data_IF_805044817181
#
_entry.id   IF_805044817181
#
_cell.length_a   1.000
_cell.length_b   1.000
_cell.length_c   1.000
_cell.angle_alpha   90.00
_cell.angle_beta   90.00
_cell.angle_gamma   90.00
#
_symmetry.space_group_name_H-M   'P 1'
#
loop_
_entity.id
_entity.type
_entity.pdbx_description
1 polymer ?
#
# COMPACT_ATOMS: atom_id res chain seq x y z
N UNK A 1 9.20 -48.72 0.09
CA UNK A 1 8.18 -47.75 0.42
C UNK A 1 8.61 -47.20 -0.95
N UNK A 2 7.19 -46.78 -1.79
CA UNK A 2 7.44 -47.01 -3.10
C UNK A 2 7.17 -45.38 -3.54
N UNK A 3 8.31 -45.10 -4.47
CA UNK A 3 8.41 -44.13 -5.38
C UNK A 3 6.84 -42.84 -5.44
N UNK A 4 5.57 -43.75 -5.58
CA UNK A 4 4.18 -42.69 -5.80
C UNK A 4 4.36 -41.95 -4.37
N UNK A 5 4.70 -42.58 -3.51
CA UNK A 5 4.61 -41.89 -2.03
C UNK A 5 5.09 -40.93 -1.76
N UNK A 6 6.49 -40.26 -2.78
CA UNK A 6 7.24 -39.43 -2.86
C UNK A 6 6.36 -38.55 -3.73
N UNK A 7 5.87 -38.97 -4.75
CA UNK A 7 5.40 -37.96 -5.66
C UNK A 7 4.27 -37.35 -5.53
N UNK A 8 3.19 -37.83 -4.83
CA UNK A 8 2.23 -37.39 -4.16
C UNK A 8 2.36 -36.76 -2.72
N UNK A 9 3.49 -36.63 -2.18
CA UNK A 9 3.97 -35.70 -0.99
C UNK A 9 4.66 -34.34 -1.73
N UNK A 10 5.21 -34.67 -2.62
CA UNK A 10 5.76 -33.30 -3.85
C UNK A 10 4.66 -32.67 -4.45
N UNK A 11 3.67 -33.27 -4.57
CA UNK A 11 2.53 -32.86 -5.67
C UNK A 11 1.26 -31.84 -4.22
N UNK A 12 1.24 -32.67 -3.07
CA UNK A 12 0.59 -32.02 -2.15
C UNK A 12 1.14 -30.43 -1.79
N UNK A 13 2.87 -30.47 -1.56
CA UNK A 13 3.62 -29.65 -1.38
C UNK A 13 3.05 -28.40 -2.55
N UNK A 14 3.10 -28.57 -3.84
CA UNK A 14 2.65 -27.14 -4.28
C UNK A 14 1.03 -26.68 -4.27
N UNK A 15 0.48 -27.34 -4.05
CA UNK A 15 -1.11 -27.21 -3.18
C UNK A 15 -1.31 -26.39 -1.78
N UNK A 16 -0.52 -26.35 -1.29
CA UNK A 16 -0.51 -26.20 0.38
C UNK A 16 -0.69 -24.10 0.20
N UNK A 17 -1.82 -24.23 0.27
CA UNK A 17 -2.24 -22.43 0.47
C UNK A 17 -1.30 -22.12 1.79
N UNK A 18 -0.32 -21.38 1.22
CA UNK A 18 0.30 -20.82 2.08
C UNK A 18 -0.42 -20.08 3.62
N UNK A 19 -0.24 -20.28 4.35
CA UNK A 19 -0.74 -19.98 5.83
C UNK A 19 -0.83 -18.31 5.83
N UNK A 20 -1.27 -17.38 5.75
CA UNK A 20 -1.30 -15.85 5.80
C UNK A 20 -1.78 -15.17 7.17
N UNK A 21 -1.12 -14.43 7.51
CA UNK A 21 -2.32 -13.36 8.58
C UNK A 21 -2.80 -12.49 8.35
N UNK A 22 -3.77 -12.15 9.40
CA UNK A 22 -4.72 -10.79 8.84
C UNK A 22 -3.52 -9.55 8.97
N UNK A 23 -4.04 -8.62 8.00
CA UNK A 23 -3.00 -7.48 7.91
C UNK A 23 -2.98 -6.51 9.56
N UNK A 24 -4.27 -6.16 10.13
CA UNK A 24 -3.69 -5.73 11.81
C UNK A 24 -2.42 -6.13 12.06
N UNK A 25 -2.84 -7.94 12.34
CA UNK A 25 -1.77 -8.45 13.08
C UNK A 25 -0.71 -8.93 12.42
N UNK A 26 -0.51 -9.15 11.04
CA UNK A 26 1.03 -9.13 10.95
C UNK A 26 1.75 -7.64 10.66
N UNK A 27 0.58 -6.62 10.48
CA UNK A 27 1.67 -5.24 10.62
C UNK A 27 2.07 -4.84 12.30
N UNK A 28 1.21 -5.39 13.48
CA UNK A 28 1.50 -5.28 14.56
C UNK A 28 2.45 -5.97 14.88
N UNK A 29 2.87 -7.17 14.07
CA UNK A 29 4.20 -8.18 14.17
C UNK A 29 5.60 -7.09 13.67
N UNK A 30 4.96 -6.48 12.64
CA UNK A 30 6.27 -6.06 11.81
C UNK A 30 6.47 -4.39 11.87
N UNK A 31 5.70 -3.90 13.12
CA UNK A 31 5.79 -2.35 13.36
C UNK A 31 7.14 -2.38 14.02
N UNK A 32 7.76 -2.85 14.62
CA UNK A 32 9.29 -3.03 15.34
C UNK A 32 10.06 -2.60 14.51
N UNK A 33 9.95 -3.29 13.32
CA UNK A 33 11.07 -3.04 12.11
C UNK A 33 10.92 -2.57 11.44
N UNK A 34 9.87 -1.99 10.82
CA UNK A 34 9.25 -1.58 9.82
C UNK A 34 10.06 -0.58 9.11
N UNK A 35 10.76 0.75 10.01
CA UNK A 35 11.18 1.40 9.34
C UNK A 35 12.90 1.07 8.94
N UNK A 36 12.73 0.25 9.56
CA UNK A 36 14.40 -0.36 9.30
C UNK A 36 14.71 -1.01 7.90
N UNK A 37 13.58 -1.05 7.03
CA UNK A 37 13.98 -1.91 5.84
C UNK A 37 14.38 -1.41 4.40
N UNK A 38 15.75 -1.10 4.72
CA UNK A 38 16.73 -0.47 3.37
C UNK A 38 16.71 -1.22 2.70
N UNK A 39 16.97 -1.94 2.42
CA UNK A 39 16.87 -2.74 1.30
C UNK A 39 15.46 -3.63 0.86
N UNK A 40 13.63 -3.15 0.78
CA UNK A 40 12.34 -3.05 0.24
C UNK A 40 12.74 -2.76 -1.38
N UNK A 41 12.74 -2.92 -2.29
CA UNK A 41 12.76 -2.75 -3.28
C UNK A 41 11.47 -1.74 -3.81
N UNK A 42 10.12 -2.68 -3.19
CA UNK A 42 8.99 -1.95 -3.01
C UNK A 42 8.57 -0.52 -2.55
N UNK A 43 8.90 -0.34 -1.51
CA UNK A 43 9.09 1.01 -0.68
C UNK A 43 10.36 1.79 -1.32
N UNK A 44 11.61 1.46 -1.85
CA UNK A 44 12.07 2.15 -2.37
C UNK A 44 10.90 2.99 -3.71
N UNK A 45 10.93 1.92 -4.49
CA UNK A 45 9.92 2.06 -5.85
C UNK A 45 8.56 3.35 -5.28
N UNK A 46 8.07 2.59 -4.20
CA UNK A 46 6.60 3.94 -4.18
C UNK A 46 7.39 5.02 -3.41
N UNK A 47 8.42 4.95 -2.75
CA UNK A 47 8.73 6.37 -2.07
C UNK A 47 9.23 7.53 -3.32
N UNK A 48 9.08 6.72 -4.39
CA UNK A 48 10.08 7.76 -5.89
C UNK A 48 8.36 8.27 -6.51
N UNK A 49 7.48 7.12 -6.69
CA UNK A 49 6.04 7.63 -7.28
C UNK A 49 5.38 8.23 -6.47
N UNK A 50 5.32 8.19 -5.37
CA UNK A 50 4.99 8.82 -4.01
C UNK A 50 5.40 10.64 -4.40
N UNK A 51 6.90 10.37 -4.49
CA UNK A 51 7.30 12.14 -4.48
C UNK A 51 6.98 12.81 -5.62
N UNK A 52 7.00 11.36 -7.20
CA UNK A 52 6.35 12.19 -8.06
C UNK A 52 5.54 12.76 -7.78
N UNK A 53 4.22 12.12 -7.61
CA UNK A 53 2.87 12.59 -7.41
C UNK A 53 2.79 13.86 -6.28
N UNK A 54 3.52 13.92 -5.13
CA UNK A 54 3.23 14.52 -4.24
C UNK A 54 4.17 16.24 -4.74
N UNK A 55 5.10 16.29 -5.69
CA UNK A 55 6.08 16.68 -6.01
C UNK A 55 5.24 18.09 -6.78
N UNK A 56 4.28 17.63 -7.76
CA UNK A 56 2.99 17.88 -8.71
C UNK A 56 1.86 18.90 -7.23
N UNK A 57 1.65 18.71 -6.69
CA UNK A 57 0.79 18.91 -5.28
C UNK A 57 1.22 20.23 -4.89
N UNK A 58 -0.08 21.18 -4.55
CA UNK A 58 0.23 22.31 -4.01
C UNK A 58 -0.70 21.45 -2.13
N UNK A 59 -0.03 21.21 -1.15
CA UNK A 59 -0.35 20.64 0.07
C UNK A 59 -0.72 21.89 0.88
N UNK A 60 -0.20 23.22 0.75
CA UNK A 60 -0.11 24.47 1.65
C UNK A 60 -1.88 24.69 2.30
N UNK A 61 -1.94 24.72 3.91
CA UNK A 61 -2.81 24.95 4.00
C UNK A 61 -4.42 23.77 3.88
N UNK A 62 -3.75 22.70 3.39
CA UNK A 62 -5.24 21.49 3.03
C UNK A 62 -4.86 20.49 4.09
N UNK A 63 -6.60 19.88 4.35
CA UNK A 63 -6.86 19.14 5.31
C UNK A 63 -6.50 17.57 4.76
N UNK A 64 -5.69 16.64 5.10
CA UNK A 64 -5.09 15.39 4.09
C UNK A 64 -5.80 14.12 5.30
N UNK A 65 -6.27 13.14 4.52
CA UNK A 65 -6.59 11.51 5.48
C UNK A 65 -5.55 11.09 4.36
N UNK A 66 -4.84 10.43 5.17
CA UNK A 66 -3.90 9.20 5.22
C UNK A 66 -4.69 7.72 5.79
N UNK A 67 -5.07 6.54 4.47
CA UNK A 67 -5.16 5.49 5.20
C UNK A 67 -4.52 4.50 4.61
N UNK A 68 -4.25 4.31 5.99
CA UNK A 68 -3.17 2.61 5.82
C UNK A 68 -1.76 3.64 6.14
N UNK A 69 -1.73 4.52 7.53
CA UNK A 69 -0.62 5.68 7.37
C UNK A 69 0.43 5.17 7.87
N UNK A 70 0.05 3.78 8.45
CA UNK A 70 1.48 3.19 9.40
C UNK A 70 2.14 3.65 10.14
N UNK A 71 3.66 3.87 9.87
CA UNK A 71 4.73 4.93 10.97
C UNK A 71 4.41 6.34 10.80
N UNK A 72 3.98 6.48 9.37
CA UNK A 72 3.72 7.59 8.99
C UNK A 72 4.96 7.53 7.78
N UNK A 73 5.72 7.18 7.75
CA UNK A 73 6.71 6.97 6.77
C UNK A 73 6.85 7.82 5.14
N UNK A 74 6.03 8.36 5.08
CA UNK A 74 5.30 9.45 4.15
C UNK A 74 5.05 10.84 4.87
N UNK A 75 5.06 11.03 6.08
CA UNK A 75 4.80 12.36 6.39
C UNK A 75 5.67 13.35 6.13
N UNK A 76 7.12 12.75 6.71
CA UNK A 76 7.96 14.03 6.46
C UNK A 76 7.81 14.36 5.65
N UNK A 77 7.58 14.05 3.98
CA UNK A 77 7.41 14.25 2.50
C UNK A 77 6.04 15.43 2.78
N UNK A 78 5.22 14.81 3.23
CA UNK A 78 3.45 16.08 3.33
C UNK A 78 3.67 16.88 3.46
N UNK A 79 4.33 17.01 5.31
CA UNK A 79 4.39 18.15 6.23
C UNK A 79 5.64 19.09 5.71
N UNK A 80 6.59 18.49 4.61
CA UNK A 80 7.08 19.67 4.13
C UNK A 80 6.91 21.00 3.22
N UNK A 81 5.49 20.44 2.90
CA UNK A 81 4.40 20.77 1.64
C UNK A 81 3.43 22.11 2.54
N UNK A 82 3.32 21.82 4.14
CA UNK A 82 2.93 22.83 5.13
C UNK A 82 1.42 22.81 5.33
N UNK A 83 0.97 21.43 5.04
CA UNK A 83 -0.70 21.22 5.14
C UNK A 83 -1.29 21.92 6.62
N UNK A 84 -2.51 22.36 5.97
CA UNK A 84 -3.00 22.76 8.10
C UNK A 84 -3.16 21.18 8.70
N UNK A 85 -3.24 20.02 8.27
CA UNK A 85 -3.57 18.80 8.69
C UNK A 85 -3.17 17.81 8.34
N UNK A 86 -2.97 16.17 8.85
CA UNK A 86 -2.80 15.01 8.75
C UNK A 86 -3.67 14.37 9.60
N UNK A 87 -5.10 13.50 9.02
CA UNK A 87 -5.21 12.74 10.04
C UNK A 87 -4.90 11.41 9.50
N UNK A 88 -4.32 10.65 10.34
CA UNK A 88 -3.87 8.94 9.92
C UNK A 88 -5.18 8.41 10.20
N UNK A 89 -5.33 7.11 9.48
CA UNK A 89 -5.99 5.74 9.77
C UNK A 89 -5.50 5.01 9.52
N UNK A 90 -5.11 3.74 10.60
CA UNK A 90 -4.65 2.21 10.49
C UNK A 90 -5.12 1.41 11.27
N UNK A 91 -4.86 0.54 10.46
CA UNK A 91 -5.37 -1.13 11.30
C UNK A 91 -4.67 -1.57 12.64
N UNK A 92 -3.55 -1.21 12.31
CA UNK A 92 -2.59 -1.48 13.65
C UNK A 92 -2.05 -0.80 14.16
N UNK A 93 -2.45 -0.96 15.59
CA UNK A 93 -2.25 -0.29 16.89
C UNK A 93 -0.27 0.03 16.98
N UNK A 94 0.16 -1.02 16.88
CA UNK A 94 1.60 -0.88 16.98
C UNK A 94 1.74 0.26 15.91
N UNK A 95 1.64 0.37 14.67
CA UNK A 95 1.84 0.89 13.62
C UNK A 95 1.73 2.42 14.38
N UNK A 96 0.23 2.70 14.26
CA UNK A 96 0.23 3.80 14.87
C UNK A 96 0.98 4.35 16.58
N UNK A 97 1.19 3.63 17.45
CA UNK A 97 2.28 3.46 18.81
C UNK A 97 3.72 4.40 18.01
N UNK A 98 4.50 3.88 16.71
CA UNK A 98 5.84 4.39 16.21
C UNK A 98 5.17 5.65 15.78
N UNK A 99 3.74 5.47 14.86
CA UNK A 99 3.77 7.35 14.36
C UNK A 99 3.61 8.51 15.30
N UNK A 100 3.19 7.85 16.55
CA UNK A 100 2.86 9.04 17.82
C UNK A 100 4.29 8.97 18.43
N UNK A 101 5.47 8.34 18.25
CA UNK A 101 6.54 8.02 18.92
C UNK A 101 7.57 9.25 18.18
N UNK A 102 7.13 9.45 16.36
CA UNK A 102 7.78 10.05 15.52
C UNK A 102 6.68 11.68 15.88
N UNK A 103 5.81 11.86 16.00
CA UNK A 103 4.71 13.13 15.74
C UNK A 103 3.89 12.37 17.03
N UNK A 104 4.33 13.29 18.37
CA UNK A 104 3.56 13.13 19.62
C UNK A 104 2.22 13.77 19.18
N UNK A 105 1.85 14.48 18.57
CA UNK A 105 0.88 15.47 18.56
C UNK A 105 -0.08 15.15 16.88
N UNK A 106 0.53 13.90 16.66
CA UNK A 106 -0.77 13.63 15.26
C UNK A 106 -2.11 13.17 15.80
N UNK A 107 -3.06 13.39 14.77
CA UNK A 107 -4.41 13.11 15.10
C UNK A 107 -4.51 11.80 14.21
N UNK A 108 -4.90 10.27 14.92
CA UNK A 108 -4.72 9.31 14.24
C UNK A 108 -6.57 8.35 14.77
N UNK A 109 -6.46 7.32 13.80
CA UNK A 109 -7.73 6.51 14.39
C UNK A 109 -7.60 5.13 14.18
N UNK A 110 -8.10 4.54 15.12
CA UNK A 110 -7.74 2.77 14.51
C UNK A 110 -8.55 2.33 13.86
N UNK A 111 -8.35 1.85 13.07
CA UNK A 111 -9.56 1.05 12.01
C UNK A 111 -9.78 0.17 12.03
N UNK A 112 -11.32 -0.87 12.34
CA UNK A 112 -11.66 -1.71 12.42
C UNK A 112 -12.71 -2.08 11.37
N UNK A 113 -12.93 -1.15 10.70
CA UNK A 113 -13.64 -1.26 9.12
C UNK A 113 -13.55 -0.45 8.16
N UNK A 114 -13.98 -0.32 7.05
CA UNK A 114 -13.74 0.94 5.84
C UNK A 114 -13.88 2.21 6.94
N UNK A 115 -14.93 2.48 7.80
CA UNK A 115 -15.68 3.30 8.41
C UNK A 115 -14.51 4.86 8.63
N UNK A 116 -14.40 6.02 8.27
CA UNK A 116 -13.12 7.19 9.06
C UNK A 116 -13.89 7.56 10.02
N UNK A 117 -13.79 7.08 10.99
CA UNK A 117 -14.86 7.86 12.23
C UNK A 117 -13.59 8.84 12.51
N UNK A 118 -14.26 9.82 13.32
CA UNK A 118 -13.85 11.17 13.01
C UNK A 118 -13.40 12.57 12.22
N UNK A 119 -14.12 12.12 11.37
CA UNK A 119 -13.82 12.67 9.32
C UNK A 119 -15.16 12.92 9.34
N UNK A 120 -15.64 14.13 9.07
CA UNK A 120 -16.85 14.53 8.20
C UNK A 120 -16.98 14.60 7.10
N UNK A 121 -18.27 14.66 6.85
CA UNK A 121 -18.19 14.69 4.92
C UNK A 121 -17.71 15.86 4.64
N UNK A 122 -16.81 15.71 3.06
CA UNK A 122 -16.33 16.80 2.80
C UNK A 122 -15.66 17.95 3.27
N UNK A 123 -14.94 17.14 4.26
CA UNK A 123 -14.05 17.53 5.75
C UNK A 123 -12.47 17.49 5.07
N UNK A 124 -11.85 17.00 3.92
CA UNK A 124 -10.68 16.71 3.61
C UNK A 124 -10.38 17.20 2.13
N UNK A 125 -9.81 17.80 1.77
CA UNK A 125 -8.95 18.41 0.25
C UNK A 125 -7.92 17.20 -0.14
N UNK A 126 -8.02 16.38 0.44
CA UNK A 126 -7.29 14.95 -0.35
C UNK A 126 -7.20 13.55 0.44
N UNK A 127 -7.60 12.71 -0.18
CA UNK A 127 -7.35 10.83 0.42
C UNK A 127 -6.11 10.69 0.03
N UNK A 128 -5.50 10.05 0.64
CA UNK A 128 -3.67 8.99 0.15
C UNK A 128 -4.11 7.98 0.66
N UNK A 129 -3.59 6.89 -0.02
CA UNK A 129 -3.65 5.67 0.47
C UNK A 129 -2.07 4.89 -0.01
N UNK A 130 -1.33 4.71 0.37
CA UNK A 130 -0.01 4.11 -0.08
C UNK A 130 0.23 2.54 0.41
N UNK A 131 0.42 1.92 -0.35
CA UNK A 131 0.31 0.41 -0.02
C UNK A 131 -0.31 -0.36 0.92
N UNK A 132 -1.94 -0.27 0.67
CA UNK A 132 -3.36 -0.54 1.36
C UNK A 132 -3.86 -1.38 0.75
N UNK A 133 -4.50 -0.37 -0.92
CA UNK A 133 -5.88 -0.96 -1.20
C UNK A 133 -5.60 -2.61 -1.64
N UNK A 134 -4.44 -3.25 -1.95
CA UNK A 134 -4.30 -4.76 -2.00
C UNK A 134 -4.76 -5.57 -0.71
N UNK A 135 -5.19 -4.96 0.26
CA UNK A 135 -5.04 -5.35 2.10
C UNK A 135 -6.79 -5.09 2.13
N UNK A 136 -7.41 -4.32 1.54
CA UNK A 136 -8.84 -3.92 1.85
C UNK A 136 -9.43 -5.38 0.84
N UNK A 137 -10.55 -6.05 1.63
CA UNK A 137 -11.73 -6.63 0.97
C UNK A 137 -12.56 -6.19 0.35
N UNK A 138 -13.39 -5.28 1.12
CA UNK A 138 -14.56 -4.38 0.18
C UNK A 138 -13.72 -3.08 -0.22
N UNK A 139 -13.10 -3.27 -1.33
CA UNK A 139 -13.05 -2.41 -1.95
C UNK A 139 -13.86 -0.79 -2.51
N UNK A 140 -15.17 -1.71 -3.08
CA UNK A 140 -16.17 -0.26 -3.08
C UNK A 140 -16.50 0.34 -1.86
N UNK A 141 -16.95 -0.13 -0.57
CA UNK A 141 -17.42 0.66 0.52
C UNK A 141 -15.75 1.29 0.82
N UNK A 142 -14.92 0.94 0.97
CA UNK A 142 -13.54 1.97 1.05
C UNK A 142 -13.58 2.80 0.49
N UNK A 143 -13.83 2.60 -0.82
CA UNK A 143 -14.04 3.96 -1.91
C UNK A 143 -15.22 4.85 -1.97
N UNK A 144 -16.27 4.22 -1.34
CA UNK A 144 -17.44 5.08 -0.94
C UNK A 144 -17.05 6.15 0.22
N UNK A 145 -16.57 6.05 1.42
CA UNK A 145 -16.19 6.56 2.69
C UNK A 145 -14.76 7.67 1.84
N UNK A 146 -13.96 7.10 1.74
CA UNK A 146 -13.43 8.21 1.36
C UNK A 146 -14.00 8.99 0.11
N UNK A 147 -14.47 8.64 -0.70
CA UNK A 147 -15.50 9.90 -1.28
C UNK A 147 -16.44 10.79 -0.55
N UNK A 148 -16.63 10.08 0.50
CA UNK A 148 -17.57 10.57 1.54
C UNK A 148 -16.56 12.10 2.32
N UNK A 149 -15.47 11.60 2.78
CA UNK A 149 -15.14 12.56 3.72
C UNK A 149 -14.12 13.90 2.70
N UNK A 150 -14.02 13.41 0.91
CA UNK A 150 -13.26 14.59 0.16
C UNK A 150 -14.34 15.07 -0.21
N UNK A 151 -13.41 16.87 -0.26
CA UNK A 151 -14.28 17.54 -0.98
C UNK A 151 -14.67 17.42 -2.35
N UNK A 152 -15.43 18.13 -2.91
CA UNK A 152 -15.39 18.38 -4.46
C UNK A 152 -14.49 19.31 -4.91
N UNK A 153 -13.79 19.05 -6.03
CA UNK A 153 -12.85 18.89 -6.52
C UNK A 153 -11.31 18.29 -5.84
N UNK A 154 -11.16 18.00 -4.47
CA UNK A 154 -10.39 17.08 -3.65
C UNK A 154 -9.51 15.84 -4.54
N UNK A 155 -8.24 16.04 -3.94
CA UNK A 155 -8.00 14.75 -4.84
C UNK A 155 -7.71 13.41 -3.94
N UNK A 156 -7.39 12.20 -4.86
CA UNK A 156 -7.43 10.49 -4.54
C UNK A 156 -5.75 10.05 -4.41
N UNK A 157 -4.76 10.31 -4.00
CA UNK A 157 -3.62 9.59 -4.43
C UNK A 157 -3.40 8.02 -4.11
N UNK A 158 -3.93 7.09 -4.96
CA UNK A 158 -3.47 5.72 -4.75
C UNK A 158 -2.05 5.30 -5.15
N UNK A 159 -1.15 4.62 -4.02
CA UNK A 159 0.07 3.83 -4.34
C UNK A 159 0.05 2.38 -4.05
N UNK A 160 0.20 1.66 -5.14
CA UNK A 160 0.10 0.20 -4.38
C UNK A 160 0.55 -1.12 -5.57
N UNK A 161 1.09 -2.25 -5.65
CA UNK A 161 1.41 -3.44 -5.86
C UNK A 161 0.93 -3.09 -7.36
N UNK A 162 1.00 -3.16 -8.36
CA UNK A 162 0.51 -3.57 -9.16
C UNK A 162 -0.09 -5.23 -9.77
N UNK A 163 -1.33 -5.32 -9.80
CA UNK A 163 -2.10 -6.16 -9.85
C UNK A 163 -1.53 -7.58 -10.39
N UNK A 164 -0.82 -7.26 -11.76
CA UNK A 164 -0.34 -7.98 -12.27
C UNK A 164 1.00 -8.67 -11.69
N UNK A 165 1.79 -8.27 -10.96
CA UNK A 165 2.41 -8.67 -9.89
C UNK A 165 2.24 -9.87 -9.05
N UNK A 166 1.23 -9.61 -8.50
CA UNK A 166 0.63 -10.27 -7.36
C UNK A 166 -0.14 -11.44 -8.20
N UNK A 167 -0.58 -11.49 -8.96
CA UNK A 167 -1.16 -12.36 -10.28
C UNK A 167 -0.10 -13.43 -10.57
N UNK A 168 1.04 -12.75 -10.87
CA UNK A 168 2.09 -13.81 -11.27
C UNK A 168 2.82 -14.97 -10.07
N UNK A 169 1.98 -14.25 -9.12
CA UNK A 169 2.40 -15.29 -7.76
C UNK A 169 3.23 -14.72 -6.86
N UNK A 170 3.70 -13.18 -7.20
CA UNK A 170 3.94 -12.45 -6.11
C UNK A 170 3.24 -12.46 -4.80
N UNK A 171 3.92 -12.29 -3.58
CA UNK A 171 3.19 -12.23 -2.44
C UNK A 171 3.83 -10.91 -1.29
N UNK A 172 2.77 -10.68 -0.64
CA UNK A 172 3.34 -9.94 0.49
C UNK A 172 3.58 -10.44 1.99
N UNK A 173 4.88 -10.13 2.20
CA UNK A 173 5.58 -10.82 2.73
C UNK A 173 6.83 -10.37 3.87
N UNK A 174 7.14 -10.32 4.36
CA UNK A 174 8.32 -9.95 5.44
C UNK A 174 8.64 -11.19 6.20
N UNK A 175 10.21 -11.21 6.57
CA UNK A 175 10.73 -11.69 7.23
C UNK A 175 10.72 -10.81 8.81
N UNK A 176 10.38 -12.16 9.95
CA UNK A 176 10.25 -11.89 11.52
C UNK A 176 11.13 -12.65 12.20
N UNK A 177 12.03 -13.07 12.79
CA UNK A 177 12.50 -13.84 13.57
C UNK A 177 12.83 -15.26 12.83
N UNK A 178 13.72 -14.78 11.61
CA UNK A 178 14.02 -15.54 10.51
C UNK A 178 12.71 -16.28 9.87
N UNK A 179 11.70 -16.21 9.91
CA UNK A 179 10.27 -16.56 9.27
C UNK A 179 9.58 -16.05 8.47
N UNK A 180 9.36 -16.18 7.29
CA UNK A 180 8.81 -15.67 6.34
C UNK A 180 6.87 -15.42 7.52
N UNK A 181 6.56 -13.76 7.25
CA UNK A 181 5.20 -14.10 7.45
C UNK A 181 4.34 -13.24 6.26
N UNK A 182 3.39 -14.03 5.42
CA UNK A 182 2.68 -14.06 4.57
C UNK A 182 1.29 -13.37 4.80
N UNK A 183 1.22 -12.46 4.56
CA UNK A 183 -0.13 -11.19 5.11
C UNK A 183 -0.99 -11.38 3.84
N UNK A 184 -2.18 -11.69 4.46
CA UNK A 184 -3.21 -11.82 3.52
C UNK A 184 -3.94 -10.33 2.47
N UNK A 185 -3.67 -10.79 1.20
CA UNK A 185 -4.23 -9.54 0.34
C UNK A 185 -4.87 -10.30 -0.73
N UNK A 186 -5.57 -8.94 -1.11
CA UNK A 186 -6.81 -9.28 -2.44
C UNK A 186 -6.01 -9.03 -3.84
N UNK A 187 -6.70 -9.40 -4.93
CA UNK A 187 -5.79 -8.27 -5.90
C UNK A 187 -6.86 -7.69 -6.57
N UNK A 188 -6.69 -6.63 -7.03
CA UNK A 188 -7.93 -5.50 -7.36
C UNK A 188 -7.47 -5.29 -8.49
N UNK A 189 -7.89 -5.60 -10.21
CA UNK A 189 -7.01 -5.12 -11.15
C UNK A 189 -7.77 -3.62 -11.88
N UNK A 190 -6.53 -2.96 -11.62
CA UNK A 190 -6.89 -1.45 -11.94
C UNK A 190 -8.03 -1.21 -12.70
N UNK A 191 -8.38 -1.74 -13.94
CA UNK A 191 -9.98 -1.49 -14.85
C UNK A 191 -10.95 -1.33 -13.54
N UNK A 192 -10.68 -2.30 -12.69
CA UNK A 192 -11.89 -2.58 -11.93
C UNK A 192 -12.21 -1.59 -10.96
N UNK A 193 -10.64 -0.81 -10.28
CA UNK A 193 -10.38 -0.18 -9.41
C UNK A 193 -11.17 1.95 -10.09
N UNK A 194 -10.80 1.69 -11.48
CA UNK A 194 -11.41 2.64 -12.81
C UNK A 194 -12.55 3.02 -12.55
N UNK A 195 -13.57 2.07 -12.84
CA UNK A 195 -14.79 1.64 -13.16
C UNK A 195 -15.41 2.03 -11.69
N UNK A 196 -15.12 1.75 -10.48
CA UNK A 196 -15.20 2.44 -9.09
C UNK A 196 -15.38 3.77 -9.03
N UNK A 197 -13.68 4.26 -9.56
CA UNK A 197 -13.54 5.50 -9.38
C UNK A 197 -14.54 6.48 -10.21
N UNK A 198 -15.13 5.98 -11.53
CA UNK A 198 -16.38 6.87 -12.57
C UNK A 198 -17.82 6.38 -12.14
N UNK A 199 -17.42 5.52 -11.32
CA UNK A 199 -19.21 5.67 -10.79
C UNK A 199 -19.23 6.29 -9.03
N UNK A 200 -18.08 6.98 -8.91
CA UNK A 200 -18.06 8.18 -8.13
C UNK A 200 -18.11 9.80 -8.41
N UNK A 201 -17.90 9.81 -10.00
CA UNK A 201 -17.38 11.03 -10.55
C UNK A 201 -16.03 11.43 -9.96
N UNK A 202 -14.97 10.24 -9.94
CA UNK A 202 -13.67 10.79 -10.30
C UNK A 202 -13.22 10.49 -11.75
N UNK A 203 -12.45 12.15 -12.05
CA UNK A 203 -11.48 12.07 -12.91
C UNK A 203 -10.36 11.77 -12.54
N UNK A 204 -9.89 10.89 -13.94
CA UNK A 204 -8.20 10.12 -13.61
C UNK A 204 -7.34 11.29 -14.34
N UNK A 205 -6.15 11.61 -13.47
CA UNK A 205 -5.32 12.81 -13.83
C UNK A 205 -4.16 12.08 -13.97
N UNK A 206 -3.36 11.54 -13.38
CA UNK A 206 -2.55 10.69 -14.02
C UNK A 206 -2.12 9.23 -13.38
N UNK A 207 -1.79 8.09 -14.50
CA UNK A 207 -1.53 7.06 -13.90
C UNK A 207 0.03 6.45 -14.19
N UNK A 208 0.84 6.74 -12.87
CA UNK A 208 2.48 6.21 -13.12
C UNK A 208 2.58 4.87 -13.06
N UNK A 209 3.42 3.83 -13.85
CA UNK A 209 3.36 2.18 -13.84
C UNK A 209 4.98 2.09 -13.66
N UNK A 210 5.64 1.58 -12.63
CA UNK A 210 6.97 1.04 -12.54
C UNK A 210 7.15 -0.29 -13.06
N UNK A 211 7.79 -0.82 -13.44
CA UNK A 211 8.14 -1.85 -13.81
C UNK A 211 9.49 -2.16 -13.44
N UNK A 212 10.13 -3.74 -13.14
CA UNK A 212 10.85 -3.99 -12.85
C UNK A 212 12.04 -3.77 -14.49
N UNK A 213 13.22 -3.06 -14.19
CA UNK A 213 14.23 -2.42 -14.89
C UNK A 213 15.55 -2.14 -14.26
N UNK A 214 16.09 -1.27 -15.19
CA UNK A 214 17.66 -1.35 -14.22
C UNK A 214 17.70 -1.01 -12.92
N UNK A 215 16.90 0.04 -12.70
CA UNK A 215 16.58 1.24 -11.44
C UNK A 215 16.74 0.68 -10.30
N UNK A 216 16.36 -1.08 -10.31
CA UNK A 216 16.18 -2.03 -8.80
C UNK A 216 16.75 -3.07 -8.83
N UNK A 217 18.09 -3.03 -10.22
CA UNK A 217 18.82 -4.58 -9.99
C UNK A 217 19.67 -4.83 -9.19
N UNK A 218 19.81 -3.81 -8.39
CA UNK A 218 21.42 -3.44 -7.30
C UNK A 218 20.43 -4.49 -6.30
N UNK A 219 18.93 -4.35 -6.15
CA UNK A 219 18.27 -5.15 -4.92
C UNK A 219 18.44 -6.48 -5.03
N UNK A 220 18.31 -6.72 -6.81
CA UNK A 220 18.55 -8.50 -6.91
C UNK A 220 19.90 -8.70 -6.63
N UNK A 221 20.89 -8.01 -7.14
CA UNK A 221 21.84 -8.71 -6.81
C UNK A 221 22.50 -8.40 -5.35
N UNK A 222 22.16 -7.74 -4.53
CA UNK A 222 22.35 -7.98 -2.93
C UNK A 222 21.90 -8.90 -2.28
N UNK A 223 20.71 -9.63 -2.40
CA UNK A 223 19.84 -10.19 -2.69
C UNK A 223 20.24 -11.89 -2.95
N UNK A 224 20.86 -11.97 -3.91
CA UNK A 224 21.96 -12.96 -4.71
C UNK A 224 20.46 -13.88 -5.52
N UNK A 225 19.29 -12.83 -5.95
CA UNK A 225 18.24 -12.89 -6.82
C UNK A 225 18.48 -12.65 -7.94
N UNK A 226 19.42 -12.63 -9.12
CA UNK A 226 19.74 -11.75 -10.36
C UNK A 226 18.49 -13.07 -11.18
N UNK A 227 18.40 -13.83 -10.82
CA UNK A 227 17.59 -14.60 -11.61
C UNK A 227 15.85 -14.63 -11.98
N UNK A 228 15.34 -13.64 -10.39
CA UNK A 228 14.21 -13.23 -10.41
C UNK A 228 14.10 -11.82 -10.98
N UNK A 229 15.24 -11.39 -11.13
CA UNK A 229 15.36 -9.93 -11.67
C UNK A 229 15.22 -10.36 -13.48
N UNK A 230 15.63 -11.41 -13.90
CA UNK A 230 15.73 -11.22 -15.34
C UNK A 230 14.40 -11.85 -15.94
N UNK A 231 13.77 -12.97 -15.01
CA UNK A 231 12.44 -13.48 -14.99
C UNK A 231 11.44 -12.16 -15.15
N UNK A 232 11.36 -11.26 -14.33
CA UNK A 232 10.36 -10.77 -13.99
C UNK A 232 10.43 -8.98 -14.83
N UNK A 233 12.02 -8.74 -15.23
CA UNK A 233 12.31 -7.43 -16.20
C UNK A 233 11.17 -7.35 -17.39
N UNK A 234 10.88 -5.75 -17.25
CA UNK A 234 9.79 -5.25 -17.90
C UNK A 234 8.40 -5.20 -17.38
N UNK A 235 8.52 -6.59 -16.38
CA UNK A 235 7.16 -6.81 -15.89
C UNK A 235 6.60 -5.56 -14.76
N UNK A 236 5.20 -4.91 -15.09
CA UNK A 236 4.93 -3.77 -14.00
C UNK A 236 4.66 -4.28 -12.75
N UNK A 237 5.73 -3.53 -11.65
CA UNK A 237 5.64 -4.15 -10.20
C UNK A 237 4.60 -2.86 -9.49
N UNK A 238 4.33 -1.56 -9.71
CA UNK A 238 3.88 -0.83 -8.64
C UNK A 238 3.07 0.10 -9.54
N UNK A 239 2.54 0.86 -9.22
CA UNK A 239 1.49 1.38 -9.62
C UNK A 239 1.06 3.12 -8.65
N UNK A 240 1.06 4.16 -8.97
CA UNK A 240 0.53 5.30 -8.55
C UNK A 240 -0.46 6.17 -9.52
N UNK A 241 -1.78 6.53 -9.02
CA UNK A 241 -2.82 7.33 -9.25
C UNK A 241 -3.34 7.81 -8.47
N UNK A 242 -3.28 8.54 -9.69
CA UNK A 242 -3.82 9.97 -8.71
C UNK A 242 -5.49 10.52 -9.97
N UNK A 243 -6.45 11.02 -8.55
CA UNK A 243 -7.86 10.93 -9.10
C UNK A 243 -8.19 12.75 -8.41
N UNK A 244 -9.43 13.25 -9.27
CA UNK A 244 -9.97 14.52 -8.15
C UNK A 244 -11.53 14.23 -8.50
N UNK A 245 -11.99 14.42 -6.82
CA UNK A 245 -12.99 14.33 -7.46
C UNK A 245 -14.13 15.59 -8.29
N UNK A 246 -15.42 15.01 -9.31
CA UNK A 246 -16.04 15.96 -9.29
C UNK A 246 -17.10 16.45 -8.68
#
# INVERSE_FOLDING_TARGET
MSILRKIKGKVRSLFRRKKTTEPAAAYDIWASSYDRQKDNPIAYLNSLVFNDILDALDLEGKTIVDVGCGTGSNWDKILSKRPYKIIGYDVSSEMLGRLHQKYPQATTFLLHDNALNGSWDLSCDMVVSSLVVGYIKDLPAALAEWNRVLKRGGEIVITDFHPVALQGGGNRSFTHEEKVVYIKNYVHPLHKIKALANKMNWQEIDLIERKVDESIKFFFEEQHVLHVYEKEFGSPILYGWRFRKG
#
